data_IF_380211501063
#
_entry.id   IF_380211501063
#
_cell.length_a   1.000
_cell.length_b   1.000
_cell.length_c   1.000
_cell.angle_alpha   90.00
_cell.angle_beta   90.00
_cell.angle_gamma   90.00
#
_symmetry.space_group_name_H-M   'P 1'
#
loop_
_entity.id
_entity.type
_entity.pdbx_description
1 polymer ?
#
# COMPACT_ATOMS: atom_id res chain seq x y z
N UNK A 1 6.74 25.54 19.04
CA UNK A 1 7.80 25.65 17.79
C UNK A 1 7.61 24.36 17.60
N UNK A 2 6.49 24.09 16.40
CA UNK A 2 6.81 22.73 15.37
C UNK A 2 8.13 22.69 15.17
N UNK A 3 8.93 21.78 15.21
CA UNK A 3 10.40 21.19 14.88
C UNK A 3 10.13 21.22 12.93
N UNK A 4 11.23 21.73 12.66
CA UNK A 4 11.42 20.95 10.95
C UNK A 4 11.18 19.83 10.71
N UNK A 5 11.33 18.97 11.56
CA UNK A 5 10.89 17.45 11.18
C UNK A 5 9.62 17.05 11.67
N UNK A 6 8.05 17.70 11.29
CA UNK A 6 6.91 17.70 11.22
C UNK A 6 6.65 17.79 10.03
N UNK A 7 7.42 17.94 8.88
CA UNK A 7 7.26 17.68 7.78
C UNK A 7 7.12 16.20 7.23
N UNK A 8 6.85 14.75 7.57
CA UNK A 8 6.82 13.39 7.53
C UNK A 8 5.47 13.60 6.17
N UNK A 9 4.95 14.12 6.30
CA UNK A 9 3.84 14.01 4.78
C UNK A 9 4.67 14.53 3.46
N UNK A 10 5.82 15.33 3.30
CA UNK A 10 6.72 15.66 2.07
C UNK A 10 7.44 14.79 2.08
N UNK A 11 8.03 13.70 2.20
CA UNK A 11 8.93 13.02 2.44
C UNK A 11 9.14 11.95 1.17
N UNK A 12 9.81 11.67 0.37
CA UNK A 12 9.64 11.35 -0.64
C UNK A 12 9.57 9.63 -0.87
N UNK A 13 10.19 9.14 0.60
CA UNK A 13 9.38 8.01 0.91
C UNK A 13 8.20 8.14 1.33
N UNK A 14 7.36 8.43 2.43
CA UNK A 14 6.03 8.60 2.26
C UNK A 14 5.14 8.87 0.77
N UNK A 15 5.49 9.84 0.06
CA UNK A 15 4.87 9.70 -1.20
C UNK A 15 4.73 8.51 -1.64
N UNK A 16 6.46 7.91 -1.69
CA UNK A 16 5.94 6.74 -2.81
C UNK A 16 5.10 5.60 -2.16
N UNK A 17 4.95 5.42 -0.67
CA UNK A 17 3.79 4.47 0.21
C UNK A 17 2.05 5.05 -0.38
N UNK A 18 2.14 6.36 -0.19
CA UNK A 18 1.14 6.92 -0.75
C UNK A 18 0.48 6.87 -2.22
N UNK A 19 1.72 6.77 -3.35
CA UNK A 19 1.99 6.61 -4.50
C UNK A 19 0.89 4.30 -4.58
N UNK A 20 1.63 3.91 -3.82
CA UNK A 20 1.38 2.50 -3.90
C UNK A 20 -0.28 2.44 -3.07
N UNK A 21 -0.54 3.14 -2.38
CA UNK A 21 -1.60 2.68 -1.90
C UNK A 21 -3.30 3.52 -2.57
N UNK A 22 -2.66 4.20 -3.36
CA UNK A 22 -3.67 4.96 -4.52
C UNK A 22 -3.94 4.54 -6.22
N UNK A 23 -2.12 4.66 -6.69
CA UNK A 23 -2.27 4.86 -8.43
C UNK A 23 -3.07 3.79 -9.01
N UNK A 24 -2.70 2.35 -8.37
CA UNK A 24 -3.17 1.32 -9.24
C UNK A 24 -4.48 0.50 -8.79
N UNK A 25 -5.33 1.05 -7.57
CA UNK A 25 -6.13 0.36 -6.78
C UNK A 25 -7.39 0.19 -7.76
N UNK A 26 -7.69 1.00 -8.59
CA UNK A 26 -8.94 0.73 -9.94
C UNK A 26 -8.50 -0.51 -10.94
N UNK A 27 -6.77 -0.85 -10.48
CA UNK A 27 -6.45 -1.33 -12.30
C UNK A 27 -5.67 -3.13 -11.28
N UNK A 28 -6.72 -3.33 -10.18
CA UNK A 28 -6.41 -4.46 -9.26
C UNK A 28 -6.92 -5.57 -10.11
N UNK A 29 -7.00 -6.97 -8.95
CA UNK A 29 -8.03 -8.13 -9.65
C UNK A 29 -8.64 -8.58 -8.73
N UNK A 30 -9.68 -7.85 -8.93
CA UNK A 30 -11.47 -7.99 -8.23
C UNK A 30 -12.01 -9.06 -7.68
N UNK A 31 -11.36 -9.86 -9.33
CA UNK A 31 -11.88 -11.53 -8.68
C UNK A 31 -11.16 -11.99 -8.17
N UNK A 32 -9.71 -12.34 -7.93
CA UNK A 32 -9.47 -12.72 -7.03
C UNK A 32 -9.33 -12.22 -5.39
N UNK A 33 -9.60 -10.73 -5.33
CA UNK A 33 -9.68 -9.80 -4.16
C UNK A 33 -10.98 -10.45 -3.38
N UNK A 34 -12.02 -10.56 -4.30
CA UNK A 34 -13.63 -11.08 -3.99
C UNK A 34 -13.70 -11.75 -2.99
N UNK A 35 -12.85 -13.11 -2.77
CA UNK A 35 -12.54 -14.05 -1.82
C UNK A 35 -12.44 -13.78 -0.56
N UNK A 36 -11.67 -12.43 -0.22
CA UNK A 36 -11.71 -11.47 1.34
C UNK A 36 -12.79 -10.51 1.67
N UNK A 37 -13.59 -10.19 0.72
CA UNK A 37 -15.01 -9.37 0.69
C UNK A 37 -16.07 -10.61 1.32
N UNK A 38 -16.03 -10.44 2.82
CA UNK A 38 -16.91 -11.15 3.81
C UNK A 38 -18.16 -10.04 3.73
N UNK A 39 -19.65 -10.46 4.09
CA UNK A 39 -20.40 -10.22 3.51
C UNK A 39 -21.11 -8.91 4.14
N UNK A 40 -20.25 -7.97 4.70
CA UNK A 40 -20.43 -6.45 5.30
C UNK A 40 -20.41 -5.86 3.97
N UNK A 41 -21.77 -4.64 4.23
CA UNK A 41 -21.39 -3.52 3.74
C UNK A 41 -20.48 -2.21 3.46
N UNK A 42 -19.50 -2.59 4.21
CA UNK A 42 -18.09 -2.34 3.85
C UNK A 42 -17.50 -3.15 3.64
N UNK A 43 -16.31 -2.34 2.57
CA UNK A 43 -14.98 -3.65 2.23
C UNK A 43 -13.98 -3.79 3.37
N UNK A 44 -13.81 -5.29 3.30
CA UNK A 44 -12.99 -5.97 4.59
C UNK A 44 -11.39 -4.71 4.40
N UNK A 45 -10.80 -4.87 5.69
CA UNK A 45 -9.25 -4.12 5.36
C UNK A 45 -8.35 -5.00 4.29
N UNK A 46 -8.76 -7.02 4.55
CA UNK A 46 -7.87 -7.32 3.81
C UNK A 46 -8.14 -7.45 2.31
N UNK A 47 -9.19 -7.06 2.05
CA UNK A 47 -10.09 -6.83 0.46
C UNK A 47 -9.35 -5.89 -0.17
N UNK A 48 -9.20 -4.41 0.94
CA UNK A 48 -8.48 -3.34 0.36
C UNK A 48 -7.02 -3.48 0.37
N UNK A 49 -6.43 -3.86 0.80
CA UNK A 49 -4.57 -4.81 1.10
C UNK A 49 -4.88 -5.45 -0.49
N UNK A 50 -5.33 -6.12 -0.54
CA UNK A 50 -5.69 -7.62 -1.94
C UNK A 50 -5.59 -6.67 -2.63
N UNK A 51 -6.99 -5.45 -3.26
CA UNK A 51 -6.39 -4.59 -4.12
C UNK A 51 -5.68 -3.83 -4.91
N UNK A 52 -5.22 -2.91 -3.20
CA UNK A 52 -4.00 -2.34 -3.64
C UNK A 52 -3.01 -3.09 -4.36
N UNK A 53 -2.73 -4.26 -3.72
CA UNK A 53 -0.93 -5.20 -3.79
C UNK A 53 -1.50 -5.40 -5.72
N UNK A 54 -2.52 -6.00 -5.66
CA UNK A 54 -2.35 -7.14 -7.02
C UNK A 54 -2.25 -5.52 -8.08
N UNK A 55 -2.91 -4.84 -7.78
CA UNK A 55 -3.34 -3.19 -9.00
C UNK A 55 -1.99 -2.95 -9.30
N UNK A 56 -0.78 -3.16 -8.01
CA UNK A 56 0.75 -2.46 -8.36
C UNK A 56 1.48 -3.63 -8.68
N UNK A 57 1.02 -5.15 -8.38
CA UNK A 57 1.70 -6.17 -9.02
C UNK A 57 1.64 -6.20 -10.56
N UNK A 58 0.36 -6.28 -10.84
CA UNK A 58 0.08 -5.96 -12.49
C UNK A 58 0.28 -4.79 -13.02
N UNK A 59 0.38 -3.89 -12.43
CA UNK A 59 1.27 -2.12 -13.39
C UNK A 59 2.63 -2.29 -12.94
N UNK A 60 3.57 -3.52 -12.24
CA UNK A 60 5.02 -3.04 -12.00
C UNK A 60 5.52 -2.40 -12.58
N UNK A 61 5.72 -2.62 -14.01
CA UNK A 61 6.38 -2.15 -15.14
C UNK A 61 5.87 -0.58 -15.09
N UNK A 62 5.42 -0.33 -14.91
CA UNK A 62 4.48 1.12 -14.77
C UNK A 62 4.89 2.16 -13.47
N UNK A 63 4.76 1.44 -12.55
CA UNK A 63 5.05 2.03 -11.23
C UNK A 63 6.40 2.93 -11.37
N UNK A 64 6.33 4.20 -10.57
CA UNK A 64 7.56 5.13 -11.12
C UNK A 64 7.45 5.95 -9.30
N UNK A 65 8.95 5.34 -9.01
CA UNK A 65 9.24 6.11 -7.97
C UNK A 65 10.16 7.84 -8.15
N UNK A 66 10.32 7.97 -7.47
CA UNK A 66 11.22 9.68 -7.25
C UNK A 66 12.90 8.80 -7.52
N UNK A 67 13.02 9.58 -8.97
CA UNK A 67 14.88 9.06 -9.47
C UNK A 67 15.24 8.06 -8.79
N UNK A 68 16.54 7.98 -7.90
CA UNK A 68 17.46 7.03 -7.80
C UNK A 68 16.27 5.62 -7.22
N UNK A 69 15.27 5.81 -6.29
CA UNK A 69 14.02 5.37 -6.29
C UNK A 69 13.64 3.54 -6.77
N UNK A 70 13.55 4.42 -8.16
CA UNK A 70 13.06 3.56 -8.94
C UNK A 70 13.84 2.00 -9.15
N UNK A 71 15.34 2.35 -9.05
CA UNK A 71 16.07 1.29 -8.78
C UNK A 71 15.81 0.46 -7.70
N UNK A 72 15.47 0.38 -6.95
CA UNK A 72 15.12 -0.37 -5.72
C UNK A 72 13.33 -0.53 -5.54
N UNK A 73 12.39 -0.59 -6.53
CA UNK A 73 11.16 -0.95 -6.89
C UNK A 73 11.11 -1.94 -6.43
N UNK A 74 10.95 -2.56 -6.02
CA UNK A 74 10.86 -4.41 -5.38
C UNK A 74 10.66 -4.24 -4.12
N UNK A 75 12.01 -3.66 -3.76
CA UNK A 75 12.34 -3.43 -2.49
C UNK A 75 11.28 -2.52 -1.66
N UNK A 76 10.79 -1.25 -2.01
CA UNK A 76 9.83 -0.37 -1.67
C UNK A 76 8.36 -0.89 -1.42
N UNK A 77 8.31 -2.00 -2.88
CA UNK A 77 6.89 -2.73 -2.61
C UNK A 77 6.80 -3.61 -1.78
N UNK A 78 8.19 -4.44 -1.21
CA UNK A 78 8.31 -5.72 -0.60
C UNK A 78 7.55 -4.59 1.28
N UNK A 79 8.99 -3.44 1.32
CA UNK A 79 8.86 -2.94 2.63
C UNK A 79 7.14 -2.60 2.75
N UNK A 80 6.48 -2.05 1.63
CA UNK A 80 5.10 -1.60 2.01
C UNK A 80 4.24 -2.41 2.32
N UNK A 81 4.55 -3.62 1.36
CA UNK A 81 3.68 -5.26 1.86
C UNK A 81 3.84 -5.57 3.11
N UNK A 82 4.70 -5.35 3.64
CA UNK A 82 5.21 -5.56 4.90
C UNK A 82 4.35 -4.44 6.33
N UNK A 83 4.69 -3.47 5.47
CA UNK A 83 4.26 -2.27 6.76
C UNK A 83 2.44 -2.47 6.53
N UNK A 84 1.99 -2.60 5.36
CA UNK A 84 0.45 -3.12 4.89
C UNK A 84 0.14 -4.48 6.34
N UNK A 85 0.66 -5.36 5.88
CA UNK A 85 0.30 -6.68 6.59
C UNK A 85 0.81 -6.76 8.11
N UNK A 86 1.65 -5.66 8.87
CA UNK A 86 2.02 -5.79 9.78
C UNK A 86 0.60 -4.68 10.78
N UNK A 87 0.26 -3.86 10.17
CA UNK A 87 -1.01 -2.96 11.04
C UNK A 87 -1.99 -4.19 10.69
N UNK A 88 -2.68 -5.71 10.73
CA UNK A 88 -3.19 -6.67 11.06
C UNK A 88 -2.52 -7.42 12.61
N UNK A 89 -1.52 -7.54 12.69
CA UNK A 89 -1.03 -8.08 13.63
C UNK A 89 -1.36 -7.66 15.04
N UNK A 90 -1.22 -5.95 14.57
CA UNK A 90 -1.12 -5.19 16.05
C UNK A 90 -2.74 -4.80 16.33
N UNK A 91 -3.61 -5.24 15.25
CA UNK A 91 -4.91 -5.09 15.86
C UNK A 91 -5.93 -6.37 16.60
N UNK A 92 -4.77 -7.79 16.25
CA UNK A 92 -4.56 -8.82 16.96
C UNK A 92 -4.47 -8.69 18.45
N UNK A 93 -3.66 -8.15 18.69
CA UNK A 93 -2.98 -7.45 20.21
C UNK A 93 -3.60 -6.30 20.81
N UNK A 94 -4.41 -5.88 20.32
CA UNK A 94 -5.61 -4.77 21.47
C UNK A 94 -6.61 -5.04 21.45
N UNK A 95 -6.65 -6.30 21.27
CA UNK A 95 -8.18 -7.05 22.08
C UNK A 95 -8.23 -7.84 22.85
#
# INVERSE_FOLDING_TARGET
>A
MSSEYDNIPTLTSVGSYIRLDTEFVSQDNHENCSEYNKDSSEHSKMYELCLRLTGNLMNYDKLNFFEELNLYKCNYLNLWTYYQLSKFDEEEHRN
#
